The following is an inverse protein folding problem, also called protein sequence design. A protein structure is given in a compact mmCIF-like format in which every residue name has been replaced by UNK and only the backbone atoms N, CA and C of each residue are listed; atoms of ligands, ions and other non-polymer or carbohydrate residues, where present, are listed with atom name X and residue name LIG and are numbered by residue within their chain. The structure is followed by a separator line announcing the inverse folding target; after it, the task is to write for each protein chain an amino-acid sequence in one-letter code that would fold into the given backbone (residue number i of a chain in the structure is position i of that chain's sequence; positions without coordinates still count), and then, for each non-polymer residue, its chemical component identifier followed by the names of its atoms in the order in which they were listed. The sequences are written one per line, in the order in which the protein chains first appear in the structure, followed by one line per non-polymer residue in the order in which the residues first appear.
data_IF_613451532773
#
_entry.id   IF_613451532773
#
_cell.length_a   1.000
_cell.length_b   1.000
_cell.length_c   1.000
_cell.angle_alpha   90.00
_cell.angle_beta   90.00
_cell.angle_gamma   90.00
#
_symmetry.space_group_name_H-M   'P 1'
#
loop_
_entity.id
_entity.type
_entity.pdbx_description
1 polymer ?
#
# COMPACT_ATOMS: atom_id res chain seq x y z
N UNK A 1 7.44 7.52 27.58
CA UNK A 1 7.62 8.66 26.20
C UNK A 1 8.07 8.32 25.28
N UNK A 2 7.49 7.87 24.19
CA UNK A 2 7.60 7.66 23.22
C UNK A 2 8.55 8.91 22.19
N UNK A 3 9.20 8.17 21.40
CA UNK A 3 10.27 9.26 20.55
C UNK A 3 9.27 9.73 19.77
N UNK A 4 9.38 10.96 18.99
CA UNK A 4 8.62 11.32 18.05
C UNK A 4 8.57 10.82 16.88
N UNK A 5 9.55 9.73 16.45
CA UNK A 5 9.45 8.99 15.40
C UNK A 5 8.18 7.46 16.03
N UNK A 6 8.70 7.28 16.86
CA UNK A 6 7.56 6.13 17.50
C UNK A 6 5.99 6.50 17.52
N UNK A 7 6.06 7.62 17.88
CA UNK A 7 4.29 8.18 17.69
C UNK A 7 3.99 8.77 16.47
N UNK A 8 4.54 8.60 15.39
CA UNK A 8 4.65 9.08 13.94
C UNK A 8 4.20 7.99 13.30
N UNK A 9 5.07 6.40 13.90
CA UNK A 9 4.83 5.30 13.48
C UNK A 9 3.11 4.42 13.83
N UNK A 10 3.52 5.16 15.34
CA UNK A 10 2.37 4.35 15.73
C UNK A 10 0.71 4.93 14.79
N UNK A 11 0.49 6.07 14.48
CA UNK A 11 0.15 7.00 13.73
C UNK A 11 -0.30 6.59 12.81
N UNK A 12 0.48 6.21 11.86
CA UNK A 12 0.41 5.67 10.50
C UNK A 12 0.00 4.00 10.90
N UNK A 13 0.43 3.11 11.64
CA UNK A 13 -0.49 2.25 11.93
C UNK A 13 -2.21 2.08 12.95
N UNK A 14 -2.40 3.10 13.17
CA UNK A 14 -3.14 3.04 14.23
C UNK A 14 -4.59 3.68 12.88
N UNK A 15 -3.99 5.08 12.79
CA UNK A 15 -4.76 5.74 11.65
C UNK A 15 -5.76 5.30 10.84
N UNK A 16 -6.68 4.98 10.76
CA UNK A 16 -7.42 4.81 9.38
C UNK A 16 -7.61 5.96 8.14
N UNK A 17 -7.46 5.68 7.03
CA UNK A 17 -8.31 6.23 5.36
C UNK A 17 -9.36 5.11 4.89
N UNK A 18 -10.16 6.19 4.54
CA UNK A 18 -10.91 5.51 3.52
C UNK A 18 -10.90 5.97 1.83
N UNK A 19 -10.72 4.94 1.47
CA UNK A 19 -10.44 4.87 -0.05
C UNK A 19 -11.67 4.08 -1.00
N UNK A 20 -11.96 5.02 -1.56
CA UNK A 20 -13.20 4.09 -2.80
C UNK A 20 -12.74 3.73 -3.85
N UNK A 21 -12.97 2.64 -4.05
CA UNK A 21 -12.94 1.77 -5.08
C UNK A 21 -13.73 1.22 -5.91
N UNK A 22 -14.21 1.22 -7.42
CA UNK A 22 -14.60 0.99 -8.51
C UNK A 22 -14.53 -0.50 -8.41
N UNK A 23 -15.20 -1.37 -8.36
CA UNK A 23 -15.13 -2.53 -8.14
C UNK A 23 -14.62 -3.84 -9.06
N UNK A 24 -14.45 -3.18 -10.34
CA UNK A 24 -14.14 -3.50 -11.68
C UNK A 24 -12.65 -3.43 -11.62
N UNK A 25 -11.98 -2.96 -10.66
CA UNK A 25 -10.52 -2.79 -10.24
C UNK A 25 -10.34 -3.66 -9.34
N UNK A 26 -11.21 -4.09 -8.35
CA UNK A 26 -10.70 -5.03 -6.79
C UNK A 26 -9.91 -6.08 -8.24
N UNK A 27 -10.47 -6.89 -8.67
CA UNK A 27 -9.51 -8.24 -9.12
C UNK A 27 -8.32 -7.68 -9.91
N UNK A 28 -7.79 -6.41 -10.44
CA UNK A 28 -6.68 -6.06 -11.03
C UNK A 28 -5.50 -5.74 -9.52
N UNK A 29 -6.17 -4.83 -8.65
CA UNK A 29 -5.44 -4.75 -7.52
C UNK A 29 -5.30 -5.94 -6.70
N UNK A 30 -5.80 -7.01 -6.41
CA UNK A 30 -5.57 -8.08 -6.20
C UNK A 30 -4.48 -8.86 -6.76
N UNK A 31 -4.50 -8.88 -8.23
CA UNK A 31 -3.54 -9.32 -8.93
C UNK A 31 -1.87 -8.48 -8.77
N UNK A 32 -2.14 -7.60 -8.57
CA UNK A 32 -0.79 -6.09 -8.30
C UNK A 32 -0.61 -6.48 -7.31
N UNK A 33 -0.99 -6.58 -5.66
CA UNK A 33 -0.82 -7.12 -4.75
C UNK A 33 -0.04 -8.40 -4.87
N UNK A 34 -0.22 -9.61 -5.19
CA UNK A 34 0.01 -10.97 -5.52
C UNK A 34 1.30 -11.04 -6.12
N UNK A 35 1.78 -10.27 -7.14
CA UNK A 35 2.84 -9.92 -8.13
C UNK A 35 3.68 -9.19 -7.13
N UNK A 36 3.40 -8.23 -6.20
CA UNK A 36 3.72 -7.45 -4.99
C UNK A 36 5.06 -8.18 -3.83
N UNK A 37 4.02 -9.09 -3.31
CA UNK A 37 3.88 -10.11 -2.48
C UNK A 37 5.19 -11.09 -3.14
N UNK A 38 4.71 -11.88 -4.28
CA UNK A 38 5.82 -12.76 -5.07
C UNK A 38 7.57 -12.11 -5.42
N UNK A 39 7.67 -10.96 -5.44
CA UNK A 39 9.07 -10.01 -5.76
C UNK A 39 9.34 -9.94 -4.19
N UNK A 40 8.84 -9.52 -3.05
CA UNK A 40 9.05 -9.22 -2.07
C UNK A 40 9.73 -10.45 -1.14
N UNK A 41 8.69 -11.23 -1.22
CA UNK A 41 9.11 -12.58 -0.48
C UNK A 41 10.45 -12.95 -0.83
N UNK A 42 10.77 -12.99 -2.52
CA UNK A 42 12.25 -13.01 -2.68
C UNK A 42 12.96 -12.31 -1.72
N UNK A 43 12.63 -10.72 -1.80
CA UNK A 43 13.58 -10.13 -1.58
C UNK A 43 14.31 -10.43 0.29
N UNK A 44 12.80 -10.68 1.09
CA UNK A 44 12.59 -11.46 2.12
C UNK A 44 13.90 -12.12 2.81
N UNK A 45 14.20 -13.01 1.75
CA UNK A 45 14.56 -14.18 1.78
C UNK A 45 16.50 -13.84 2.18
N UNK A 46 16.55 -12.88 1.12
CA UNK A 46 17.87 -12.47 0.59
C UNK A 46 17.86 -10.81 1.71
N UNK A 47 17.30 -10.46 2.58
CA UNK A 47 17.82 -9.05 3.31
C UNK A 47 16.87 -9.16 4.57
N UNK A 48 17.60 -9.31 5.60
CA UNK A 48 16.71 -9.49 6.70
C UNK A 48 16.91 -8.01 7.61
N UNK A 49 15.51 -6.97 6.91
CA UNK A 49 15.34 -6.11 6.89
C UNK A 49 13.93 -5.67 7.25
N UNK A 50 13.85 -4.73 8.30
CA UNK A 50 12.41 -4.75 9.02
C UNK A 50 11.64 -3.61 8.16
N UNK A 51 12.29 -3.04 7.36
CA UNK A 51 11.05 -2.21 6.39
C UNK A 51 10.19 -2.89 5.49
N UNK A 52 11.19 -4.37 5.05
CA UNK A 52 10.99 -5.08 4.01
C UNK A 52 9.59 -6.03 4.73
N UNK A 53 9.93 -6.72 5.66
CA UNK A 53 8.87 -7.49 6.41
C UNK A 53 7.69 -6.34 6.66
N UNK A 54 7.88 -5.12 7.28
CA UNK A 54 6.78 -4.16 7.53
C UNK A 54 5.71 -3.85 6.25
N UNK A 55 6.59 -4.11 5.07
CA UNK A 55 5.65 -3.54 3.82
C UNK A 55 5.18 -4.67 3.19
N UNK A 56 5.51 -6.11 3.90
CA UNK A 56 5.09 -6.95 3.15
C UNK A 56 3.75 -7.56 3.85
N UNK A 57 4.34 -6.97 5.19
CA UNK A 57 2.93 -7.28 6.33
C UNK A 57 1.26 -6.41 6.30
N UNK A 58 2.09 -4.83 5.78
CA UNK A 58 1.08 -3.92 4.76
C UNK A 58 0.34 -4.87 4.00
N UNK A 59 1.20 -5.25 2.89
CA UNK A 59 0.78 -5.26 1.46
C UNK A 59 -0.13 -7.18 1.72
N UNK A 60 0.22 -7.94 2.55
CA UNK A 60 -0.57 -9.25 3.19
C UNK A 60 -1.97 -8.53 3.61
N UNK A 61 -1.90 -7.62 4.94
CA UNK A 61 -3.58 -7.02 5.35
C UNK A 61 -3.84 -5.97 3.90
N UNK A 62 -3.51 -5.50 3.32
CA UNK A 62 -4.01 -4.81 1.82
C UNK A 62 -4.44 -6.06 1.19
N UNK A 63 -4.27 -7.62 0.59
CA UNK A 63 -4.39 -8.23 0.05
C UNK A 63 -5.99 -8.56 0.56
N UNK A 64 -5.78 -8.89 1.85
CA UNK A 64 -7.33 -9.37 2.72
C UNK A 64 -8.05 -8.65 2.79
N UNK A 65 -7.92 -7.66 3.09
CA UNK A 65 -9.31 -6.72 2.87
C UNK A 65 -9.66 -6.43 1.37
N UNK A 66 -8.93 -6.57 0.43
CA UNK A 66 -9.52 -6.25 -0.76
C UNK A 66 -10.52 -8.12 -1.15
N UNK A 67 -9.81 -8.94 -0.82
CA UNK A 67 -10.39 -10.24 -0.90
C UNK A 67 -12.00 -10.17 0.03
N UNK A 68 -12.01 -9.74 0.51
CA UNK A 68 -13.37 -9.00 1.46
C UNK A 68 -14.35 -8.10 1.12
N UNK A 69 -13.58 -7.10 -0.04
CA UNK A 69 -14.42 -6.88 -0.36
C UNK A 69 -15.37 -6.98 -1.94
N UNK A 70 -14.46 -8.36 -2.75
CA UNK A 70 -15.17 -8.95 -3.76
C UNK A 70 -16.35 -9.58 -3.27
N UNK A 71 -16.61 -10.30 -2.11
CA UNK A 71 -17.93 -10.61 -1.71
C UNK A 71 -18.74 -9.95 -1.31
N UNK A 72 -18.48 -8.62 -1.42
CA UNK A 72 -19.50 -7.14 -1.47
C UNK A 72 -20.98 -7.60 -2.39
N UNK A 73 -22.02 -7.50 -2.68
CA UNK A 73 -22.81 -7.84 -3.35
C UNK A 73 -22.68 -7.05 -4.29
N UNK A 74 -22.78 -7.33 -6.66
CA UNK A 74 -22.48 -7.09 -7.24
C UNK A 74 -23.27 -5.78 -7.94
N UNK A 75 -24.32 -5.24 -7.30
CA UNK A 75 -25.21 -4.14 -7.45
C UNK A 75 -24.65 -3.02 -7.05
N UNK A 76 -23.27 -2.64 -6.18
CA UNK A 76 -23.05 -1.88 -5.96
C UNK A 76 -21.76 -1.63 -6.66
N UNK A 77 -21.53 -0.55 -7.82
CA UNK A 77 -20.61 0.12 -8.46
C UNK A 77 -19.26 0.41 -7.76
N UNK A 78 -19.19 0.49 -6.41
CA UNK A 78 -18.28 1.08 -5.95
C UNK A 78 -18.04 0.25 -4.19
N UNK A 79 -16.86 0.03 -3.61
CA UNK A 79 -16.48 -0.37 -2.25
C UNK A 79 -15.79 0.74 -1.79
N UNK A 80 -16.06 0.73 -0.36
CA UNK A 80 -15.20 1.50 0.37
C UNK A 80 -14.02 0.29 1.51
N UNK A 81 -13.16 0.68 0.94
CA UNK A 81 -11.43 -0.07 1.51
C UNK A 81 -10.97 1.16 2.96
N UNK A 82 -11.21 0.31 4.26
CA UNK A 82 -10.87 1.23 5.22
C UNK A 82 -9.64 0.08 5.52
N UNK A 83 -8.44 1.67 5.45
CA UNK A 83 -6.86 1.21 5.41
C UNK A 83 -6.25 1.95 6.20
N UNK A 84 -5.05 1.28 7.20
CA UNK A 84 -4.09 2.38 7.45
C UNK A 84 -3.27 3.15 6.80
N UNK A 85 -2.88 4.49 7.59
CA UNK A 85 -2.12 5.12 6.47
C UNK A 85 -0.65 4.32 5.64
N UNK A 86 -0.60 3.22 7.00
CA UNK A 86 0.93 2.46 6.00
C UNK A 86 0.02 1.37 5.18
N UNK A 87 -0.83 0.96 5.14
CA UNK A 87 -1.04 0.09 4.18
C UNK A 87 -1.54 0.98 3.03
N UNK A 88 -1.99 2.01 3.27
CA UNK A 88 -2.57 3.29 2.13
C UNK A 88 -1.23 3.55 1.68
N UNK A 89 -0.31 3.33 2.03
CA UNK A 89 1.06 3.94 1.24
C UNK A 89 1.67 2.71 0.25
N UNK A 90 1.12 1.77 0.70
CA UNK A 90 1.67 0.60 0.12
C UNK A 90 0.39 0.89 -1.42
N UNK A 91 -1.02 0.45 -1.13
CA UNK A 91 -1.75 0.63 -2.14
C UNK A 91 -1.14 1.86 -3.08
N UNK A 92 -0.94 2.94 -2.54
CA UNK A 92 -0.31 4.21 -3.28
C UNK A 92 1.05 3.70 -4.57
N UNK A 93 1.85 3.01 -3.94
CA UNK A 93 3.17 3.03 -4.12
C UNK A 93 2.44 1.21 -5.50
N UNK A 94 1.58 0.94 -5.28
CA UNK A 94 1.50 -0.08 -6.02
C UNK A 94 0.35 0.50 -7.14
N UNK A 95 -0.63 1.21 -7.04
CA UNK A 95 -1.24 2.05 -8.28
C UNK A 95 0.10 2.63 -8.57
N UNK A 96 0.43 3.57 -8.22
CA UNK A 96 1.85 4.15 -8.84
C UNK A 96 2.71 3.56 -10.25
N UNK A 97 3.27 2.48 -9.38
CA UNK A 97 4.15 1.89 -10.32
C UNK A 97 3.58 1.23 -11.41
N UNK A 98 2.10 0.65 -11.45
CA UNK A 98 1.39 0.13 -12.41
C UNK A 98 0.71 1.12 -13.53
N UNK A 99 0.61 2.45 -13.03
CA UNK A 99 0.13 3.52 -14.08
C UNK A 99 1.46 3.83 -14.34
N UNK A 100 2.59 4.07 -13.99
CA UNK A 100 3.54 4.66 -14.46
C UNK A 100 4.87 3.80 -15.35
N UNK A 101 5.01 2.75 -15.35
CA UNK A 101 5.58 1.62 -16.23
C UNK A 101 5.27 1.42 -16.87
N UNK A 102 5.23 1.59 -18.08
CA UNK A 102 4.65 1.46 -19.72
C UNK A 102 3.68 0.06 -19.88
N UNK A 103 5.19 -1.20 -19.54
CA UNK A 103 4.76 -2.30 -19.79
C UNK A 103 3.62 -2.94 -18.91
N UNK A 104 3.55 -3.00 -17.75
CA UNK A 104 2.12 -2.84 -16.86
C UNK A 104 1.32 -2.23 -16.90
N UNK A 105 1.10 -0.98 -17.64
CA UNK A 105 -0.07 0.03 -18.15
C UNK A 105 -0.59 -0.80 -19.74
N UNK A 106 0.25 -1.14 -20.22
CA UNK A 106 -0.19 -1.54 -21.81
C UNK A 106 -0.85 -3.27 -21.13
N UNK A 107 -0.48 -4.12 -20.15
CA UNK A 107 -1.33 -5.07 -19.83
C UNK A 107 -2.40 -5.22 -19.45
N UNK A 108 -3.05 -3.47 -18.71
CA UNK A 108 -4.31 -3.13 -18.76
C UNK A 108 -5.16 -3.24 -20.10
N UNK A 109 -6.45 -4.00 -19.44
CA UNK A 109 -7.39 -4.15 -20.85
C UNK A 109 -7.67 -2.73 -21.40
N UNK A 110 -8.43 -2.44 -22.58
CA UNK A 110 -8.66 -0.97 -22.94
C UNK A 110 -9.69 -0.31 -22.16
N UNK A 111 -10.16 -1.29 -21.37
CA UNK A 111 -11.78 -0.95 -21.30
C UNK A 111 -11.61 -0.63 -19.57
N UNK A 112 -10.59 -0.38 -19.21
CA UNK A 112 -9.99 -0.64 -17.62
C UNK A 112 -9.09 0.68 -17.45
N UNK A 113 -8.43 1.17 -18.66
CA UNK A 113 -7.52 2.08 -18.59
C UNK A 113 -7.71 3.26 -17.76
N UNK A 114 -8.61 3.98 -18.66
CA UNK A 114 -9.57 5.06 -18.15
C UNK A 114 -9.96 5.14 -16.39
N UNK A 115 -10.46 4.69 -16.17
CA UNK A 115 -10.84 3.92 -14.74
C UNK A 115 -9.54 4.12 -13.72
N UNK A 116 -8.49 3.03 -14.25
CA UNK A 116 -7.60 2.64 -13.72
C UNK A 116 -7.21 4.51 -13.39
N UNK A 117 -6.72 5.13 -14.38
CA UNK A 117 -5.84 6.38 -14.47
C UNK A 117 -6.75 7.04 -13.25
N UNK A 118 -7.77 7.41 -13.11
CA UNK A 118 -9.15 8.09 -12.50
C UNK A 118 -9.00 7.62 -10.99
N UNK A 119 -8.98 6.31 -10.78
CA UNK A 119 -8.33 5.50 -9.29
C UNK A 119 -6.62 5.98 -8.81
N UNK A 120 -5.78 6.32 -9.98
CA UNK A 120 -4.33 6.53 -9.66
C UNK A 120 -4.37 8.06 -9.34
N UNK A 121 -4.79 9.14 -10.18
CA UNK A 121 -5.63 10.48 -10.05
C UNK A 121 -6.16 10.83 -8.81
N UNK A 122 -7.17 10.09 -8.23
CA UNK A 122 -7.47 10.18 -6.96
C UNK A 122 -6.54 9.91 -5.25
N UNK A 123 -5.60 8.77 -5.79
CA UNK A 123 -5.08 7.86 -4.81
C UNK A 123 -3.65 8.92 -4.52
N UNK A 124 -3.36 9.99 -5.73
CA UNK A 124 -2.48 10.44 -5.25
C UNK A 124 -3.16 11.75 -4.48
N UNK A 125 -4.01 11.99 -4.96
CA UNK A 125 -5.18 13.34 -4.31
C UNK A 125 -4.88 12.79 -2.75
N UNK A 126 -5.04 11.79 -2.34
CA UNK A 126 -5.47 12.04 -1.13
C UNK A 126 -3.68 11.62 -0.61
N UNK A 127 -2.62 11.12 -1.20
CA UNK A 127 -0.88 10.73 -0.96
C UNK A 127 -0.80 12.63 -0.41
N UNK A 128 -1.57 13.87 -1.28
CA UNK A 128 -1.10 15.30 -1.48
C UNK A 128 -1.45 15.70 -0.01
N UNK A 129 -2.70 14.85 0.64
CA UNK A 129 -3.08 15.50 1.96
C UNK A 129 -2.28 15.12 2.95
N UNK A 130 -1.69 13.84 2.76
CA UNK A 130 -1.06 13.97 3.91
C UNK A 130 0.33 14.58 4.07
N UNK A 131 0.89 14.71 5.74
CA UNK A 131 2.33 15.83 5.91
C UNK A 131 3.64 15.42 5.29
N UNK A 132 4.30 15.81 4.72
CA UNK A 132 4.92 15.11 3.81
C UNK A 132 6.46 14.69 4.20
N UNK A 133 6.36 15.84 5.92
CA UNK A 133 7.53 15.36 7.01
C UNK A 133 7.17 14.23 7.41
N UNK A 134 5.82 14.11 7.75
CA UNK A 134 5.01 12.82 8.80
C UNK A 134 5.87 11.33 7.80
N UNK A 135 5.30 11.92 6.77
CA UNK A 135 5.65 10.63 5.32
C UNK A 135 7.16 10.37 5.45
N UNK A 136 8.16 10.95 5.43
CA UNK A 136 9.25 10.58 5.80
C UNK A 136 9.90 10.63 6.72
N UNK A 137 9.28 10.94 7.86
CA UNK A 137 9.69 10.22 9.17
C UNK A 137 9.32 9.07 9.62
N UNK A 138 8.16 8.96 8.98
CA UNK A 138 7.65 7.19 8.58
C UNK A 138 8.75 6.18 8.28
N UNK A 139 9.25 6.42 6.91
CA UNK A 139 9.60 5.99 6.07
C UNK A 139 11.07 5.75 6.70
N UNK A 140 11.78 7.01 6.92
CA UNK A 140 13.07 6.87 8.16
C UNK A 140 13.20 6.04 9.31
N UNK A 141 11.61 6.31 9.90
CA UNK A 141 11.66 5.32 11.37
C UNK A 141 11.92 3.72 10.79
N UNK A 142 10.87 3.28 10.16
CA UNK A 142 11.02 1.96 9.55
C UNK A 142 12.62 1.09 8.88
N UNK A 143 12.99 2.13 7.78
CA UNK A 143 14.80 1.73 7.18
C UNK A 143 15.43 2.01 8.72
N UNK A 144 15.41 2.46 9.41
CA UNK A 144 16.53 2.51 10.57
C UNK A 144 16.31 1.23 12.03
N UNK A 145 15.07 1.01 11.50
CA UNK A 145 14.69 -0.24 12.70
C UNK A 145 15.53 -1.54 12.89
N UNK A 146 16.04 -0.71 13.57
CA UNK A 146 17.43 -2.07 13.73
C UNK A 146 16.49 -3.11 14.15
N UNK A 147 16.38 -4.17 13.79
CA UNK A 147 15.71 -5.74 14.50
C UNK A 147 16.60 -5.87 15.92
N UNK A 148 16.13 -5.69 16.83
CA UNK A 148 16.26 -5.91 18.33
C UNK A 148 17.46 -7.26 18.35
N UNK A 149 18.59 -7.08 18.05
CA UNK A 149 19.46 -8.18 17.77
C UNK A 149 21.06 -7.54 17.36
N UNK A 150 20.95 -7.00 16.49
CA UNK A 150 22.13 -5.73 16.46
C UNK A 150 22.33 -4.97 17.21
N UNK A 151 23.10 -4.71 18.59
CA UNK A 151 23.35 -4.04 19.54
C UNK A 151 24.02 -2.28 18.66
N UNK A 152 23.16 -0.90 18.82
CA UNK A 152 24.14 -0.05 18.97
C UNK A 152 25.29 -0.22 20.07
N UNK A 153 26.61 -0.74 19.61
CA UNK A 153 27.70 -0.66 19.45
C UNK A 153 28.22 0.38 18.73
#
# INVERSE_FOLDING_TARGET
MLLKSEEIYSKFNEENIQVVITKKLLFILLQQVDRLLEVLGNEEEVVNNFAIYEYIGNAEMLMVKLYILITEPYNKKEVILETSIAEFLVLRDLVFCNYSLPHLREELRPSIRKTYKDFYDYIEGIFEMLDSDEVKAYWDYIKNYKIKGSILQ
#
